data_IF_551851598769
#
_entry.id   IF_551851598769
#
_cell.length_a   1.000
_cell.length_b   1.000
_cell.length_c   1.000
_cell.angle_alpha   90.00
_cell.angle_beta   90.00
_cell.angle_gamma   90.00
#
_symmetry.space_group_name_H-M   'P 1'
#
loop_
_entity.id
_entity.type
_entity.pdbx_description
1 polymer ?
#
# COMPACT_ATOMS: atom_id res chain seq x y z
N UNK A 1 -1.54 13.05 -5.75
CA UNK A 1 -0.97 13.62 -4.64
C UNK A 1 -2.58 14.54 -3.59
N UNK A 2 -2.07 13.78 -2.50
CA UNK A 2 -2.94 14.69 -1.23
C UNK A 2 -3.30 15.96 -1.32
N UNK A 3 -4.51 16.54 -0.97
CA UNK A 3 -5.15 17.59 -0.57
C UNK A 3 -4.40 18.16 1.07
N UNK A 4 -3.65 19.40 1.50
CA UNK A 4 -3.45 19.56 2.60
C UNK A 4 -4.44 19.14 3.78
N UNK A 5 -5.58 19.04 3.42
CA UNK A 5 -6.50 18.67 4.12
C UNK A 5 -6.70 16.56 4.20
N UNK A 6 -6.04 16.22 3.10
CA UNK A 6 -5.55 15.14 3.11
C UNK A 6 -4.32 14.26 3.96
N UNK A 7 -3.33 15.56 3.58
CA UNK A 7 -2.53 14.97 4.65
C UNK A 7 -2.06 15.53 5.95
N UNK A 8 -2.81 15.94 6.55
CA UNK A 8 -3.67 16.48 7.63
C UNK A 8 -3.78 14.90 8.06
N UNK A 9 -5.14 14.88 7.33
CA UNK A 9 -6.01 13.40 7.83
C UNK A 9 -4.71 12.18 7.70
N UNK A 10 -4.26 12.24 6.77
CA UNK A 10 -2.71 10.77 6.90
C UNK A 10 -2.51 10.92 8.57
N UNK A 11 -1.63 11.90 8.26
CA UNK A 11 -0.70 12.43 9.43
C UNK A 11 -1.00 12.32 10.68
N UNK A 12 -2.26 12.31 10.59
CA UNK A 12 -3.24 12.19 12.19
C UNK A 12 -3.11 10.60 12.36
N UNK A 13 -4.28 10.17 11.64
CA UNK A 13 -4.21 8.85 11.67
C UNK A 13 -2.70 7.81 11.67
N UNK A 14 -1.59 8.38 11.13
CA UNK A 14 -0.58 7.70 11.29
C UNK A 14 0.23 7.57 12.36
N UNK A 15 0.11 8.54 13.19
CA UNK A 15 0.49 8.91 14.40
C UNK A 15 0.05 7.99 15.05
N UNK A 16 -1.22 8.02 15.33
CA UNK A 16 -2.13 7.04 16.00
C UNK A 16 -2.24 5.94 16.09
N UNK A 17 -1.68 5.36 15.11
CA UNK A 17 -1.81 4.03 14.85
C UNK A 17 -0.75 3.49 16.03
N UNK A 18 -1.60 2.35 16.28
CA UNK A 18 -0.63 1.52 16.94
C UNK A 18 -0.63 0.50 16.99
N UNK A 19 0.93 0.32 16.26
CA UNK A 19 1.44 -0.91 15.81
C UNK A 19 1.83 -2.59 16.63
N UNK A 20 0.88 -3.50 15.66
CA UNK A 20 1.13 -4.62 16.89
C UNK A 20 2.29 -5.24 17.46
N UNK A 21 1.89 -5.11 18.87
CA UNK A 21 3.14 -5.64 19.51
C UNK A 21 3.92 -6.57 19.42
N UNK A 22 3.61 -7.34 18.82
CA UNK A 22 4.32 -8.40 18.05
C UNK A 22 5.34 -8.16 17.00
N UNK A 23 5.29 -7.39 16.14
CA UNK A 23 6.33 -6.41 15.17
C UNK A 23 7.28 -6.05 15.89
N UNK A 24 7.77 -5.61 17.06
CA UNK A 24 9.09 -5.38 17.75
C UNK A 24 9.74 -6.74 17.56
N UNK A 25 9.45 -8.40 17.35
CA UNK A 25 10.08 -9.39 17.80
C UNK A 25 10.39 -10.31 16.39
N UNK A 26 10.21 -10.24 15.30
CA UNK A 26 9.86 -10.43 13.99
C UNK A 26 11.22 -10.59 13.61
N UNK A 27 12.33 -11.48 13.86
CA UNK A 27 13.71 -11.70 13.82
C UNK A 27 13.60 -11.62 12.16
N UNK A 28 14.35 -10.97 11.61
CA UNK A 28 14.52 -10.69 10.12
C UNK A 28 15.32 -12.18 9.48
N UNK A 29 13.94 -12.98 8.47
CA UNK A 29 14.84 -13.84 7.60
C UNK A 29 16.59 -13.76 7.14
N UNK A 30 16.83 -12.50 6.90
CA UNK A 30 18.55 -12.40 6.49
C UNK A 30 18.81 -10.89 7.36
N UNK A 31 20.38 -11.87 7.69
CA UNK A 31 20.79 -11.20 8.58
C UNK A 31 21.37 -9.59 7.94
N UNK A 32 21.53 -8.97 6.52
CA UNK A 32 22.18 -8.26 6.02
C UNK A 32 21.25 -6.51 6.19
N UNK A 33 22.23 -5.96 6.46
CA UNK A 33 21.62 -4.45 6.67
C UNK A 33 20.17 -3.85 5.55
N UNK A 34 20.63 -4.03 4.18
CA UNK A 34 19.78 -3.76 2.98
C UNK A 34 18.35 -4.23 3.69
N UNK A 35 18.64 -5.96 4.15
CA UNK A 35 17.32 -6.79 4.85
C UNK A 35 16.46 -6.28 5.73
N UNK A 36 17.54 -4.89 6.29
CA UNK A 36 16.51 -4.33 7.92
C UNK A 36 15.47 -3.40 6.92
N UNK A 37 16.22 -2.68 6.02
CA UNK A 37 15.00 -1.72 5.12
C UNK A 37 14.30 -2.32 4.29
N UNK A 38 14.05 -3.52 3.75
CA UNK A 38 13.45 -4.22 3.01
C UNK A 38 12.69 -4.68 3.86
N UNK A 39 12.58 -5.15 5.36
CA UNK A 39 11.81 -5.77 6.58
C UNK A 39 10.67 -3.99 6.90
N UNK A 40 11.24 -3.49 7.33
CA UNK A 40 10.81 -1.97 7.30
C UNK A 40 9.28 -1.29 6.42
N UNK A 41 10.39 -1.58 5.21
CA UNK A 41 8.99 -1.39 3.97
C UNK A 41 8.13 -1.93 3.39
N UNK A 42 8.61 -3.31 4.06
CA UNK A 42 7.11 -4.39 3.77
C UNK A 42 5.91 -4.27 4.92
N UNK A 43 6.52 -3.92 6.08
CA UNK A 43 6.20 -3.80 7.14
C UNK A 43 4.75 -2.69 6.91
N UNK A 44 5.57 -1.25 6.24
CA UNK A 44 4.62 -0.21 6.15
C UNK A 44 3.70 -0.47 5.21
N UNK A 45 4.14 -1.29 3.86
CA UNK A 45 2.80 -1.75 3.09
C UNK A 45 1.98 -2.58 3.52
N UNK A 46 2.06 -3.67 4.71
CA UNK A 46 0.81 -4.27 5.27
C UNK A 46 -0.14 -3.17 6.41
N UNK A 47 1.00 -2.09 6.81
CA UNK A 47 -0.35 -1.09 7.22
C UNK A 47 -0.76 -0.14 6.80
N UNK A 48 -0.49 0.30 5.65
CA UNK A 48 -0.75 1.41 4.84
C UNK A 48 -2.08 1.07 4.64
N UNK A 49 -3.13 -0.21 4.08
CA UNK A 49 -4.45 -0.12 3.72
C UNK A 49 -5.34 0.12 5.21
N UNK A 50 -4.76 -0.03 5.98
CA UNK A 50 -5.62 0.69 7.52
C UNK A 50 -5.76 1.91 7.80
N UNK A 51 -4.43 2.50 7.53
CA UNK A 51 -4.57 3.87 7.54
C UNK A 51 -4.74 4.77 6.37
N UNK A 52 -4.73 4.23 5.48
CA UNK A 52 -5.69 4.98 4.15
C UNK A 52 -7.22 4.71 4.23
N UNK A 53 -7.41 3.65 4.66
CA UNK A 53 -9.23 3.36 5.08
C UNK A 53 -9.83 4.12 6.26
N UNK A 54 -8.58 4.97 7.08
CA UNK A 54 -9.07 5.40 8.38
C UNK A 54 -8.53 7.02 7.69
N UNK A 55 -7.92 7.40 6.89
CA UNK A 55 -7.41 8.84 6.65
C UNK A 55 -8.18 9.26 5.62
N UNK A 56 -8.43 8.54 4.09
CA UNK A 56 -9.19 8.98 3.32
C UNK A 56 -10.46 8.97 2.88
N UNK A 57 -10.84 10.04 2.34
CA UNK A 57 -12.35 10.56 1.94
C UNK A 57 -12.32 11.39 0.33
N UNK A 58 -13.24 11.58 -0.13
CA UNK A 58 -13.47 12.10 -0.77
C UNK A 58 -12.87 13.77 -1.24
N UNK A 59 -12.34 14.46 -0.09
CA UNK A 59 -11.73 15.64 -0.72
C UNK A 59 -10.34 15.65 -0.13
N UNK A 60 -9.85 14.34 0.26
CA UNK A 60 -8.52 14.20 1.04
C UNK A 60 -7.43 13.88 -0.65
N UNK A 61 -8.04 14.40 -1.87
CA UNK A 61 -7.22 14.40 -2.90
C UNK A 61 -7.32 15.63 -3.58
N UNK A 62 -6.40 16.41 -3.81
CA UNK A 62 -6.16 16.92 -5.06
C UNK A 62 -7.43 17.12 -6.33
N UNK A 63 -8.13 17.86 -6.60
CA UNK A 63 -9.12 18.12 -7.43
C UNK A 63 -8.53 17.47 -9.13
N UNK A 64 -7.46 18.11 -9.34
CA UNK A 64 -6.95 17.89 -10.62
C UNK A 64 -6.74 15.70 -10.81
N UNK A 65 -5.77 15.78 -9.48
CA UNK A 65 -5.68 14.28 -9.27
C UNK A 65 -6.72 13.62 -9.88
N UNK A 66 -7.97 13.54 -8.86
CA UNK A 66 -8.88 13.56 -8.78
C UNK A 66 -9.47 13.46 -10.34
N UNK A 67 -9.64 14.25 -10.48
CA UNK A 67 -10.46 14.20 -12.19
C UNK A 67 -9.30 13.78 -13.15
N UNK A 68 -8.21 13.35 -13.14
CA UNK A 68 -7.55 12.47 -13.85
C UNK A 68 -8.04 11.03 -13.40
N UNK A 69 -7.98 10.16 -12.66
CA UNK A 69 -8.76 9.48 -12.11
C UNK A 69 -9.65 8.86 -12.87
N UNK A 70 -10.76 9.94 -12.38
CA UNK A 70 -11.74 9.08 -13.04
C UNK A 70 -12.24 8.98 -14.06
N UNK A 71 -11.09 10.40 -14.89
CA UNK A 71 -10.92 10.04 -16.57
C UNK A 71 -10.39 8.73 -17.00
N UNK A 72 -9.52 8.27 -16.25
CA UNK A 72 -9.43 6.74 -16.70
C UNK A 72 -9.45 5.60 -16.47
N UNK A 73 -10.14 5.65 -14.62
CA UNK A 73 -10.94 4.67 -14.47
C UNK A 73 -12.52 4.98 -15.00
N UNK A 74 -12.97 5.72 -15.07
CA UNK A 74 -14.23 5.81 -15.22
C UNK A 74 -15.27 5.55 -13.81
N UNK A 75 -14.56 6.29 -12.77
CA UNK A 75 -15.17 5.78 -11.89
C UNK A 75 -15.74 7.55 -11.10
N UNK A 76 -16.09 6.80 -9.75
CA UNK A 76 -17.10 8.37 -9.10
C UNK A 76 -16.13 8.11 -8.15
N UNK A 77 -15.76 9.63 -7.23
CA UNK A 77 -15.02 9.65 -6.56
C UNK A 77 -14.79 8.53 -5.26
N UNK A 78 -16.26 8.24 -4.86
CA UNK A 78 -15.98 7.32 -3.40
C UNK A 78 -15.45 5.88 -4.20
N UNK A 79 -16.15 5.49 -5.15
CA UNK A 79 -15.36 4.71 -5.77
C UNK A 79 -13.51 4.40 -6.75
N UNK A 80 -13.04 5.64 -6.79
CA UNK A 80 -11.61 6.09 -6.70
C UNK A 80 -10.94 5.64 -5.84
N UNK A 81 -11.32 6.15 -4.33
CA UNK A 81 -11.05 6.15 -3.08
C UNK A 81 -11.25 4.75 -2.67
N UNK A 82 -12.12 3.49 -2.78
CA UNK A 82 -12.55 2.75 -2.61
C UNK A 82 -10.99 1.42 -3.54
N UNK A 83 -11.19 1.97 -4.47
CA UNK A 83 -10.07 1.22 -5.72
C UNK A 83 -8.51 1.69 -4.79
N UNK A 84 -8.46 2.64 -4.52
CA UNK A 84 -7.23 2.97 -3.37
C UNK A 84 -6.54 2.33 -2.97
N UNK A 85 -7.52 2.02 -1.70
CA UNK A 85 -7.93 1.47 -0.70
C UNK A 85 -7.35 -0.31 -1.35
N UNK A 86 -8.17 -0.83 -2.01
CA UNK A 86 -8.17 -1.69 -2.57
C UNK A 86 -6.92 -2.52 -2.94
N UNK A 87 -6.11 -1.20 -3.45
CA UNK A 87 -4.78 -2.01 -4.21
C UNK A 87 -3.62 -2.03 -3.75
N UNK A 88 -3.87 -0.97 -2.09
CA UNK A 88 -3.28 -1.52 -1.07
C UNK A 88 -3.07 -2.40 0.02
N UNK A 89 -4.64 -2.53 -0.34
CA UNK A 89 -4.85 -4.10 0.66
C UNK A 89 -4.44 -5.20 -0.21
N UNK A 90 -4.20 -5.11 -1.50
CA UNK A 90 -3.44 -6.47 -2.61
C UNK A 90 -2.08 -6.09 -1.75
N UNK A 91 -1.46 -4.89 -1.99
CA UNK A 91 0.24 -4.84 -1.49
C UNK A 91 0.48 -5.69 -0.37
N UNK A 92 -0.49 -5.63 0.79
CA UNK A 92 -0.50 -6.12 2.06
C UNK A 92 -0.62 -7.30 2.01
N UNK A 93 -1.29 -8.15 1.23
CA UNK A 93 -1.30 -9.13 1.16
C UNK A 93 -0.05 -9.99 0.69
N UNK A 94 0.21 -9.46 -0.79
CA UNK A 94 1.66 -9.92 -0.83
C UNK A 94 3.12 -9.67 0.08
N UNK A 95 2.97 -8.42 0.82
CA UNK A 95 3.58 -7.94 1.78
C UNK A 95 3.87 -9.07 3.36
N UNK A 96 2.49 -9.48 3.65
CA UNK A 96 2.51 -10.47 4.64
C UNK A 96 2.71 -11.84 4.09
N UNK A 97 2.68 -12.34 3.02
CA UNK A 97 3.05 -13.78 2.28
C UNK A 97 5.23 -13.85 2.24
N UNK A 98 5.81 -12.76 1.88
CA UNK A 98 6.59 -12.42 1.83
C UNK A 98 7.17 -12.82 3.62
N UNK A 99 6.70 -12.60 4.66
CA UNK A 99 6.98 -12.76 5.97
C UNK A 99 6.86 -14.23 6.37
N UNK A 100 5.91 -14.97 5.49
CA UNK A 100 6.03 -16.96 6.29
C UNK A 100 7.51 -17.26 6.30
N UNK A 101 8.07 -18.01 7.73
CA UNK A 101 9.17 -18.79 7.22
C UNK A 101 9.08 -19.47 6.72
N UNK A 102 8.83 -20.18 6.31
CA UNK A 102 8.41 -21.41 5.12
C UNK A 102 7.41 -21.20 4.34
N UNK A 103 6.86 -20.96 2.96
CA UNK A 103 6.15 -21.30 1.59
C UNK A 103 5.94 -22.70 0.98
N UNK A 104 4.52 -22.53 1.75
CA UNK A 104 4.21 -23.89 1.15
C UNK A 104 3.99 -23.77 -0.75
N UNK A 105 2.98 -25.07 -2.00
CA UNK A 105 3.26 -24.79 -2.98
C UNK A 105 1.95 -23.81 -3.07
N UNK A 106 0.76 -23.94 -2.00
CA UNK A 106 -0.58 -23.18 -2.14
C UNK A 106 -0.20 -21.56 -1.32
N UNK A 107 0.92 -21.55 -0.78
CA UNK A 107 1.35 -19.70 -0.83
C UNK A 107 2.24 -19.48 -1.66
N UNK A 108 2.76 -20.05 -2.79
CA UNK A 108 2.96 -19.47 -3.92
C UNK A 108 2.11 -19.12 -4.97
N UNK A 109 1.12 -19.81 -5.09
CA UNK A 109 0.31 -19.87 -6.03
C UNK A 109 -0.74 -18.62 -5.75
N UNK A 110 -1.31 -18.38 -4.51
CA UNK A 110 -1.66 -17.45 -3.32
C UNK A 110 -0.75 -16.22 -4.02
N UNK A 111 0.54 -16.02 -3.83
CA UNK A 111 1.08 -14.93 -3.99
C UNK A 111 1.23 -14.48 -5.20
N UNK A 112 1.32 -15.87 -6.39
CA UNK A 112 1.46 -15.32 -7.70
C UNK A 112 -0.07 -14.66 -8.08
N UNK A 113 -1.58 -15.72 -7.65
CA UNK A 113 -2.17 -14.81 -7.96
C UNK A 113 -2.67 -12.97 -7.20
N UNK A 114 -2.06 -12.66 -5.99
CA UNK A 114 -1.97 -11.47 -5.42
C UNK A 114 -0.96 -10.15 -6.52
N UNK A 115 0.12 -10.89 -6.94
CA UNK A 115 1.09 -10.26 -7.59
C UNK A 115 0.25 -9.88 -8.84
N UNK A 116 -0.20 -10.57 -9.79
CA UNK A 116 -1.69 -10.38 -11.32
C UNK A 116 -1.85 -9.79 -10.61
N UNK A 117 -2.77 -9.80 -9.41
CA UNK A 117 -3.79 -8.33 -9.55
C UNK A 117 -3.73 -7.46 -8.68
N UNK A 118 -2.05 -7.50 -8.53
CA UNK A 118 -1.05 -5.79 -8.03
C UNK A 118 -0.88 -5.39 -9.49
N UNK A 119 -0.07 -6.16 -10.62
CA UNK A 119 -0.03 -5.31 -11.32
C UNK A 119 -1.38 -4.96 -11.97
N UNK A 120 -2.36 -5.94 -12.29
CA UNK A 120 -3.52 -5.22 -13.16
C UNK A 120 -4.15 -3.74 -12.81
N UNK A 121 -3.95 -4.23 -11.10
CA UNK A 121 -4.65 -2.74 -10.18
C UNK A 121 -3.14 -1.28 -10.70
N UNK A 122 -2.06 -1.92 -10.36
CA UNK A 122 -0.71 -0.69 -10.39
C UNK A 122 -1.24 0.50 -11.85
N UNK A 123 -0.56 -0.90 -13.13
CA UNK A 123 -0.64 -1.08 -14.17
C UNK A 123 -2.16 -0.32 -15.36
N UNK A 124 -3.22 -1.05 -14.48
CA UNK A 124 -4.39 -0.23 -15.78
C UNK A 124 -4.83 1.06 -14.94
N UNK A 125 -5.35 0.97 -13.18
CA UNK A 125 -6.19 2.08 -12.72
C UNK A 125 -5.24 3.07 -12.16
N UNK A 126 -4.11 3.10 -11.36
CA UNK A 126 -3.09 3.65 -10.07
C UNK A 126 -1.78 3.63 -10.46
N UNK A 127 -1.05 4.12 -11.85
CA UNK A 127 0.09 4.53 -12.24
C UNK A 127 1.04 4.91 -11.83
N UNK A 128 0.50 6.65 -11.04
CA UNK A 128 0.27 7.92 -11.18
C UNK A 128 0.24 7.84 -9.53
N UNK A 129 -0.13 7.10 -9.15
CA UNK A 129 -0.94 7.46 -7.21
C UNK A 129 0.32 6.48 -6.26
N UNK A 130 1.08 5.36 -7.16
CA UNK A 130 1.67 4.41 -6.75
C UNK A 130 3.50 5.05 -6.73
N UNK A 131 3.70 6.06 -7.15
CA UNK A 131 5.36 6.66 -7.39
C UNK A 131 5.80 6.94 -5.44
N UNK A 132 5.22 6.57 -4.79
CA UNK A 132 5.42 6.51 -3.58
C UNK A 132 6.78 4.99 -3.07
N UNK A 133 6.19 3.80 -4.16
CA UNK A 133 7.21 2.93 -4.29
C UNK A 133 8.55 3.11 -5.32
N UNK A 134 8.08 3.59 -6.11
CA UNK A 134 8.84 3.75 -7.68
C UNK A 134 10.20 4.67 -7.49
N UNK A 135 10.16 5.83 -6.42
CA UNK A 135 10.93 6.69 -6.15
C UNK A 135 12.58 6.10 -4.96
N UNK A 136 12.17 4.52 -4.72
CA UNK A 136 13.26 4.21 -4.49
C UNK A 136 14.21 3.57 -5.07
N UNK A 137 14.27 3.80 -6.16
CA UNK A 137 15.14 2.70 -7.25
C UNK A 137 15.92 4.09 -7.73
N UNK A 138 16.20 5.43 -7.11
CA UNK A 138 17.43 6.18 -7.43
C UNK A 138 17.54 6.80 -6.01
N UNK A 139 18.54 6.06 -5.48
CA UNK A 139 19.54 6.28 -4.32
C UNK A 139 20.11 5.17 -3.66
#
# INVERSE_FOLDING_TARGET
MLSPEGERNFIREWKSFEYPKQWSKLPNPISHLESFMMSDRIRLGMVMPFILNRSLTINCLKQQEMDKLQRRIKLNRNQVINAIIKCWAIVAKCSQLTFKISLTIDDRIELERYLKKEREALVEQLAEVTLCCKSQELY
#
